data_IF_913318378363
#
_entry.id   IF_913318378363
#
_cell.length_a   1.000
_cell.length_b   1.000
_cell.length_c   1.000
_cell.angle_alpha   90.00
_cell.angle_beta   90.00
_cell.angle_gamma   90.00
#
_symmetry.space_group_name_H-M   'P 1'
#
loop_
_entity.id
_entity.type
_entity.pdbx_description
1 polymer ?
#
# COMPACT_ATOMS: atom_id res chain seq x y z
N UNK A 1 9.44 -0.94 -10.94
CA UNK A 1 8.89 0.45 -10.00
C UNK A 1 9.51 0.75 -8.71
N UNK A 2 11.28 0.67 -9.39
CA UNK A 2 12.33 0.87 -7.75
C UNK A 2 11.90 1.97 -6.69
N UNK A 3 11.60 3.27 -7.74
CA UNK A 3 12.24 4.33 -7.13
C UNK A 3 10.50 4.46 -6.03
N UNK A 4 9.55 4.19 -6.84
CA UNK A 4 8.26 4.00 -5.78
C UNK A 4 7.95 3.44 -4.94
N UNK A 5 8.55 2.07 -5.41
CA UNK A 5 8.69 1.27 -3.99
C UNK A 5 9.16 1.42 -2.82
N UNK A 6 10.82 2.26 -3.04
CA UNK A 6 11.64 2.95 -1.92
C UNK A 6 10.89 4.19 -1.26
N UNK A 7 10.11 4.77 -1.88
CA UNK A 7 9.27 5.66 -1.54
C UNK A 7 8.51 5.36 -0.88
N UNK A 8 7.70 4.80 -1.03
CA UNK A 8 6.24 4.31 -0.31
C UNK A 8 6.74 3.65 0.70
N UNK A 9 7.81 2.69 1.12
CA UNK A 9 8.26 2.12 2.04
C UNK A 9 8.46 2.99 2.83
N UNK A 10 9.78 3.98 2.20
CA UNK A 10 10.46 5.21 3.14
C UNK A 10 8.99 6.15 3.93
N UNK A 11 8.12 6.36 3.23
CA UNK A 11 7.08 6.96 3.79
C UNK A 11 6.44 6.46 5.05
N UNK A 12 6.26 4.65 5.08
CA UNK A 12 5.73 3.87 5.88
C UNK A 12 6.38 3.63 6.98
N UNK A 13 7.80 3.83 6.87
CA UNK A 13 8.75 3.93 8.44
C UNK A 13 8.56 4.96 8.90
N UNK A 14 8.33 6.23 8.01
CA UNK A 14 8.87 7.42 8.59
C UNK A 14 7.82 8.42 8.80
N UNK A 15 6.39 8.16 8.19
CA UNK A 15 5.01 8.82 8.45
C UNK A 15 4.45 8.79 10.35
N UNK A 16 3.70 9.65 10.80
CA UNK A 16 3.43 9.60 12.05
C UNK A 16 2.28 8.62 11.77
N UNK A 17 1.30 8.17 12.54
CA UNK A 17 -0.15 7.50 12.44
C UNK A 17 -1.13 8.67 11.79
N UNK A 18 -1.85 8.30 11.08
CA UNK A 18 -2.97 9.09 10.43
C UNK A 18 -1.80 9.99 9.55
N UNK A 19 -0.95 10.25 9.36
CA UNK A 19 -0.26 11.55 8.52
C UNK A 19 -0.74 11.13 6.90
N UNK A 20 -0.63 12.38 6.32
CA UNK A 20 -0.63 11.88 4.79
C UNK A 20 0.33 12.27 3.73
N UNK A 21 0.94 11.68 2.91
CA UNK A 21 1.74 11.98 2.24
C UNK A 21 2.26 13.10 1.86
N UNK A 22 1.86 14.18 1.55
CA UNK A 22 1.67 15.70 1.26
C UNK A 22 2.21 16.08 2.79
N UNK A 23 1.62 16.58 3.86
CA UNK A 23 2.39 16.74 5.13
C UNK A 23 3.74 15.88 5.28
N UNK A 24 3.57 15.05 5.52
CA UNK A 24 4.68 14.16 5.52
C UNK A 24 5.81 14.67 4.81
N UNK A 25 5.61 15.04 3.31
CA UNK A 25 6.57 15.04 2.32
C UNK A 25 6.85 16.99 2.55
N UNK A 26 6.61 17.74 3.40
CA UNK A 26 6.63 19.18 3.73
C UNK A 26 7.27 18.62 5.17
N UNK A 27 7.24 18.08 6.09
CA UNK A 27 7.81 17.63 7.16
C UNK A 27 9.10 16.68 7.39
N UNK A 28 9.51 16.47 6.19
CA UNK A 28 10.53 15.49 6.17
C UNK A 28 11.62 16.58 5.18
N UNK A 29 10.90 17.38 4.15
CA UNK A 29 11.19 18.07 3.18
C UNK A 29 11.64 17.09 1.94
N UNK A 30 11.19 18.02 0.81
CA UNK A 30 11.68 17.40 -0.75
C UNK A 30 12.80 16.58 -1.22
N UNK A 31 13.75 17.57 -0.76
CA UNK A 31 15.40 17.85 -0.93
C UNK A 31 16.17 16.32 -0.04
N UNK A 32 15.63 16.58 0.90
CA UNK A 32 15.80 14.77 1.96
C UNK A 32 15.29 13.74 1.38
N UNK A 33 14.13 13.61 1.28
CA UNK A 33 13.55 12.68 0.35
C UNK A 33 14.12 12.44 -0.49
N UNK A 34 14.78 13.13 -1.40
CA UNK A 34 15.59 12.85 -2.57
C UNK A 34 16.90 12.41 -3.18
N UNK A 35 17.53 13.28 -1.56
CA UNK A 35 18.62 12.29 -1.35
C UNK A 35 18.85 11.04 -0.77
N UNK A 36 17.76 10.77 0.32
CA UNK A 36 18.04 9.20 0.48
C UNK A 36 17.32 8.64 -0.47
N UNK A 37 16.67 8.55 -1.80
CA UNK A 37 16.06 7.85 -3.03
C UNK A 37 16.86 8.01 -3.48
N UNK A 38 18.30 8.86 -3.43
CA UNK A 38 19.25 9.27 -4.28
C UNK A 38 20.57 7.70 -4.89
N UNK A 39 20.47 7.86 -3.03
CA UNK A 39 21.07 6.48 -2.59
C UNK A 39 20.32 4.93 -2.79
N UNK A 40 21.65 4.02 -3.64
CA UNK A 40 21.35 2.94 -4.45
C UNK A 40 21.60 2.24 -3.38
N UNK A 41 21.92 1.85 -2.49
CA UNK A 41 22.00 0.56 -1.07
C UNK A 41 20.88 0.87 -0.38
N UNK A 42 20.33 2.33 -0.04
CA UNK A 42 19.63 2.65 1.02
C UNK A 42 18.09 2.08 0.27
N UNK A 43 18.18 2.45 -1.32
CA UNK A 43 17.01 2.40 -2.40
C UNK A 43 16.85 0.75 -2.22
N UNK A 44 17.41 0.22 -2.69
CA UNK A 44 17.91 -1.46 -2.72
C UNK A 44 17.26 -2.25 -1.10
N UNK A 45 17.75 -1.61 -0.24
CA UNK A 45 17.37 -2.03 1.20
C UNK A 45 15.66 -2.00 1.54
N UNK A 46 15.00 -0.82 0.80
CA UNK A 46 13.97 -0.04 1.36
C UNK A 46 13.05 -1.18 0.46
N UNK A 47 13.56 -1.17 -0.98
CA UNK A 47 12.60 -2.38 -2.18
C UNK A 47 12.58 -4.04 -1.23
N UNK A 48 13.69 -4.22 -0.63
CA UNK A 48 13.97 -6.02 -0.08
C UNK A 48 13.47 -5.75 1.52
N UNK A 49 13.06 -4.86 1.84
CA UNK A 49 11.59 -4.69 3.37
C UNK A 49 10.29 -4.66 2.51
N UNK A 50 9.72 -4.04 1.59
CA UNK A 50 8.46 -3.64 1.14
C UNK A 50 7.87 -5.22 0.33
N UNK A 51 9.15 -5.66 -0.41
CA UNK A 51 8.87 -7.16 -1.14
C UNK A 51 8.52 -8.39 0.17
N UNK A 52 9.49 -8.23 1.07
CA UNK A 52 8.93 -9.12 1.93
C UNK A 52 7.20 -9.01 2.76
N UNK A 53 7.29 -7.58 2.61
CA UNK A 53 5.42 -6.73 3.48
C UNK A 53 4.72 -7.86 1.76
N UNK A 54 5.11 -7.82 0.85
CA UNK A 54 3.81 -7.96 -0.42
C UNK A 54 3.94 -9.42 -0.22
N UNK A 55 4.85 -10.02 -0.06
CA UNK A 55 5.36 -12.06 0.18
C UNK A 55 3.49 -12.03 1.21
N UNK A 56 3.61 -11.75 2.04
CA UNK A 56 1.70 -12.13 3.22
C UNK A 56 1.10 -11.21 2.64
N UNK A 57 0.32 -10.32 1.64
CA UNK A 57 -0.45 -9.93 0.89
C UNK A 57 -1.15 -10.69 -0.08
N UNK A 58 -2.38 -11.37 0.86
CA UNK A 58 -3.25 -11.92 -0.19
C UNK A 58 -4.12 -11.09 -0.73
N UNK A 59 -4.36 -11.09 -2.27
CA UNK A 59 -5.09 -10.47 -3.04
C UNK A 59 -6.83 -11.14 -2.98
N UNK A 60 -7.06 -10.01 -2.15
CA UNK A 60 -8.66 -10.01 -1.78
C UNK A 60 -10.06 -10.47 -2.77
N UNK A 61 -9.79 -8.97 -3.72
CA UNK A 61 -10.30 -8.89 -5.03
C UNK A 61 -10.20 -10.06 -5.82
N UNK A 62 -9.47 -10.69 -6.15
CA UNK A 62 -9.37 -11.84 -7.23
C UNK A 62 -10.26 -13.46 -6.13
N UNK A 63 -9.83 -13.32 -4.85
CA UNK A 63 -10.74 -14.03 -3.97
C UNK A 63 -12.42 -13.99 -4.81
N UNK A 64 -12.51 -12.59 -3.70
CA UNK A 64 -14.21 -12.06 -4.24
C UNK A 64 -14.89 -12.65 -5.50
N UNK A 65 -14.04 -12.33 -6.62
CA UNK A 65 -14.78 -12.48 -8.30
C UNK A 65 -14.59 -14.18 -8.59
N UNK A 66 -13.74 -14.82 -7.62
CA UNK A 66 -13.46 -16.19 -8.26
C UNK A 66 -14.24 -17.13 -6.88
N UNK A 67 -14.36 -16.58 -6.19
CA UNK A 67 -15.06 -17.82 -4.62
C UNK A 67 -16.45 -17.51 -4.94
N UNK A 68 -17.21 -18.22 -5.68
CA UNK A 68 -18.98 -18.30 -5.66
C UNK A 68 -19.48 -18.18 -4.26
N UNK A 69 -19.04 -18.57 -3.56
CA UNK A 69 -19.58 -18.40 -2.51
C UNK A 69 -19.34 -17.22 -1.59
N UNK A 70 -18.33 -16.45 -1.45
CA UNK A 70 -18.60 -15.09 -1.31
C UNK A 70 -19.28 -14.54 -1.38
N UNK A 71 -19.27 -14.50 -3.54
CA UNK A 71 -20.00 -14.04 -4.14
C UNK A 71 -20.67 -14.14 -3.88
N UNK A 72 -22.02 -15.14 -3.69
CA UNK A 72 -23.27 -15.58 -3.32
C UNK A 72 -23.56 -14.55 -2.03
N UNK A 73 -22.73 -14.63 -0.86
CA UNK A 73 -23.04 -13.94 0.36
C UNK A 73 -23.12 -12.58 0.70
N UNK A 74 -22.24 -11.85 -0.49
CA UNK A 74 -21.68 -10.66 -0.03
C UNK A 74 -21.93 -9.83 -1.08
N UNK A 75 -22.24 -10.20 -2.36
CA UNK A 75 -22.52 -9.49 -3.55
C UNK A 75 -23.72 -9.77 -4.40
N UNK A 76 -24.60 -10.54 -4.25
CA UNK A 76 -25.83 -11.09 -4.51
C UNK A 76 -26.73 -9.46 -3.79
N UNK A 77 -27.68 -8.90 -5.33
CA UNK A 77 -28.95 -7.67 -4.90
C UNK A 77 -29.71 -9.15 -4.38
N UNK A 78 -30.59 -8.72 -3.63
CA UNK A 78 -31.61 -9.13 -3.47
C UNK A 78 -32.96 -8.28 -2.85
N UNK A 79 -34.06 -8.58 -3.61
CA UNK A 79 -35.13 -7.51 -3.51
C UNK A 79 -35.86 -8.34 -2.71
N UNK A 80 -36.18 -6.83 -1.55
CA UNK A 80 -37.30 -7.24 0.05
C UNK A 80 -38.42 -6.32 -0.94
N UNK A 81 -39.44 -7.39 -0.30
CA UNK A 81 -40.54 -6.09 -0.17
C UNK A 81 -40.62 -5.84 0.99
N UNK A 82 -40.75 -4.49 1.17
CA UNK A 82 -41.18 -4.30 2.18
C UNK A 82 -42.69 -4.07 2.38
N UNK A 83 -43.56 -4.55 2.90
CA UNK A 83 -45.25 -4.49 3.57
C UNK A 83 -45.24 -3.31 4.25
#
# INVERSE_FOLDING_TARGET
MEITGAYLQYYRETAAYLERTAPWLERMGLNHVKEVLADENMRKQLNERLDKTLERYNEPWHEAITDSGIKEKYYQVRSVTVE
#
